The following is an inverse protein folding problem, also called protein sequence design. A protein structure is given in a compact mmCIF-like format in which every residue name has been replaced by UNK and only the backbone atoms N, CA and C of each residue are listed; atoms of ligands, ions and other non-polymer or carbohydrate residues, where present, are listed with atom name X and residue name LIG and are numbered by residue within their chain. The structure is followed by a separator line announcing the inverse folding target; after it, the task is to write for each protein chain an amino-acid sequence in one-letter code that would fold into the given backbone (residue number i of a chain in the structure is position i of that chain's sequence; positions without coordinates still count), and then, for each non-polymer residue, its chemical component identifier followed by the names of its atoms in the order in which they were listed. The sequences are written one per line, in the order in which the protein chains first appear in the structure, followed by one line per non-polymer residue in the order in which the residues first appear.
data_IF_017989194082
#
_entry.id   IF_017989194082
#
_cell.length_a   1.000
_cell.length_b   1.000
_cell.length_c   1.000
_cell.angle_alpha   90.00
_cell.angle_beta   90.00
_cell.angle_gamma   90.00
#
_symmetry.space_group_name_H-M   'P 1'
#
loop_
_entity.id
_entity.type
_entity.pdbx_description
1 polymer ?
#
# COMPACT_ATOMS: atom_id res chain seq x y z
N UNK A 1 -16.35 6.70 9.13
CA UNK A 1 -16.88 5.73 7.99
C UNK A 1 -16.14 4.70 8.43
N UNK A 2 -16.62 3.64 8.31
CA UNK A 2 -16.18 2.18 7.96
C UNK A 2 -15.28 2.26 6.44
N UNK A 3 -13.92 1.37 6.62
CA UNK A 3 -13.50 1.33 5.15
C UNK A 3 -13.95 0.33 4.49
N UNK A 4 -14.05 1.01 2.86
CA UNK A 4 -14.82 -0.41 1.57
C UNK A 4 -14.50 -1.14 1.98
N UNK A 5 -12.83 -1.69 2.13
CA UNK A 5 -12.50 -3.24 2.68
C UNK A 5 -12.93 -4.01 3.51
N UNK A 6 -12.63 -3.60 4.93
CA UNK A 6 -13.32 -4.08 5.68
C UNK A 6 -15.04 -4.63 4.96
N UNK A 7 -15.73 -3.92 4.64
CA UNK A 7 -17.18 -4.01 3.66
C UNK A 7 -17.03 -4.92 3.15
N UNK A 8 -16.54 -5.02 2.03
CA UNK A 8 -16.44 -5.57 1.23
C UNK A 8 -15.89 -7.62 1.85
N UNK A 9 -14.92 -7.43 2.52
CA UNK A 9 -14.31 -8.66 3.60
C UNK A 9 -15.55 -9.15 4.27
N UNK A 10 -16.31 -8.34 4.86
CA UNK A 10 -18.07 -8.91 5.33
C UNK A 10 -18.63 -9.19 4.29
N UNK A 11 -18.83 -8.70 2.97
CA UNK A 11 -19.82 -9.51 2.29
C UNK A 11 -19.58 -10.40 1.53
N UNK A 12 -17.92 -10.61 1.35
CA UNK A 12 -17.45 -12.55 1.39
C UNK A 12 -17.16 -13.30 2.00
N UNK A 13 -17.12 -13.15 3.21
CA UNK A 13 -17.07 -14.11 4.45
C UNK A 13 -17.83 -13.67 5.39
N UNK A 14 -19.02 -14.32 5.10
CA UNK A 14 -20.33 -14.31 5.96
C UNK A 14 -20.01 -15.14 7.51
N UNK A 15 -19.05 -16.15 7.36
CA UNK A 15 -18.84 -17.24 8.33
C UNK A 15 -17.88 -16.66 9.24
N UNK A 16 -17.20 -15.58 8.86
CA UNK A 16 -16.23 -14.95 10.03
C UNK A 16 -17.19 -13.96 11.22
N UNK A 17 -16.93 -14.09 12.32
CA UNK A 17 -17.22 -13.39 13.20
C UNK A 17 -16.47 -12.20 13.50
N UNK A 18 -16.84 -11.11 12.93
CA UNK A 18 -15.25 -9.86 13.09
C UNK A 18 -15.40 -9.36 14.19
N UNK A 19 -14.21 -9.03 14.98
CA UNK A 19 -14.21 -8.18 16.03
C UNK A 19 -15.04 -7.40 15.70
N UNK A 20 -14.33 -6.30 15.07
CA UNK A 20 -14.16 -4.76 14.65
C UNK A 20 -14.02 -4.40 13.47
N UNK A 21 -14.31 -3.62 12.99
CA UNK A 21 -14.54 -3.12 11.11
C UNK A 21 -13.12 -1.80 11.13
N UNK A 22 -12.26 -2.19 10.56
CA UNK A 22 -11.21 -1.31 10.28
C UNK A 22 -11.60 0.61 9.85
N UNK A 23 -11.39 1.24 10.65
CA UNK A 23 -11.50 3.25 10.65
C UNK A 23 -10.67 3.92 10.13
N UNK A 24 -10.95 4.98 9.96
CA UNK A 24 -9.18 5.79 9.91
C UNK A 24 -8.62 6.17 10.95
N UNK A 25 -9.34 5.77 12.17
CA UNK A 25 -9.26 6.25 13.47
C UNK A 25 -8.75 4.84 14.18
N UNK A 26 -7.28 4.68 14.43
CA UNK A 26 -7.03 3.09 15.26
C UNK A 26 -7.68 2.18 16.26
N UNK A 27 -7.89 1.42 16.31
CA UNK A 27 -8.18 1.00 17.42
C UNK A 27 -7.38 0.72 18.87
N UNK A 28 -8.39 1.18 19.69
CA UNK A 28 -8.47 1.64 21.26
C UNK A 28 -7.13 0.63 21.47
N UNK A 29 -7.29 -0.69 21.50
CA UNK A 29 -6.09 -1.61 21.91
C UNK A 29 -4.50 -1.16 21.46
N UNK A 30 -4.65 -0.54 20.12
CA UNK A 30 -3.33 0.03 19.41
C UNK A 30 -2.56 0.79 19.99
N UNK A 31 -3.47 1.50 20.98
CA UNK A 31 -3.03 3.04 21.50
C UNK A 31 -2.65 3.91 20.03
N UNK A 32 -1.39 4.66 20.49
CA UNK A 32 -0.71 5.62 19.54
C UNK A 32 0.23 4.67 18.66
N UNK A 33 0.39 3.58 18.95
CA UNK A 33 1.67 3.03 17.91
C UNK A 33 1.16 2.82 16.40
N UNK A 34 0.27 2.68 16.09
CA UNK A 34 0.05 2.94 14.80
C UNK A 34 -1.06 4.33 14.28
N UNK A 35 -0.88 4.84 12.83
CA UNK A 35 -2.13 5.42 11.92
C UNK A 35 -2.12 4.47 10.93
N UNK A 36 -3.02 5.18 10.23
CA UNK A 36 -3.97 4.62 9.20
C UNK A 36 -4.73 5.45 8.02
N UNK A 37 -4.48 5.10 6.45
CA UNK A 37 -4.77 5.73 5.66
C UNK A 37 -5.15 5.03 4.95
N UNK A 38 -6.81 4.83 4.55
CA UNK A 38 -7.23 4.19 3.20
C UNK A 38 -7.11 5.11 1.87
N UNK A 39 -6.73 4.25 1.01
CA UNK A 39 -6.21 4.93 -0.45
C UNK A 39 -7.47 4.58 -1.24
N UNK A 40 -8.02 6.02 -1.12
CA UNK A 40 -8.94 6.15 -1.91
C UNK A 40 -8.77 6.45 -3.30
N UNK A 41 -10.34 5.95 -4.07
CA UNK A 41 -9.97 6.01 -5.98
C UNK A 41 -9.56 5.23 -6.52
N UNK A 42 -8.82 3.72 -6.04
CA UNK A 42 -8.08 2.72 -6.26
C UNK A 42 -9.51 1.84 -6.18
N UNK A 43 -9.20 0.73 -6.70
CA UNK A 43 -10.29 -0.31 -6.41
C UNK A 43 -9.62 -1.59 -5.87
N UNK A 44 -8.03 -1.44 -5.21
CA UNK A 44 -7.45 -2.41 -4.55
C UNK A 44 -8.24 -2.07 -3.44
N UNK A 45 -8.69 -0.55 -2.73
CA UNK A 45 -9.37 -0.79 -1.54
C UNK A 45 -8.53 -0.95 0.02
N UNK A 46 -6.71 -0.60 -0.74
CA UNK A 46 -5.94 -0.83 0.67
C UNK A 46 -6.10 0.13 1.60
N UNK A 47 -5.79 -0.98 2.88
CA UNK A 47 -5.24 0.55 4.12
C UNK A 47 -3.90 -0.10 3.99
N UNK A 48 -3.16 1.43 4.48
CA UNK A 48 -1.88 1.51 4.65
C UNK A 48 -1.86 1.83 6.41
N UNK A 49 -0.50 0.91 6.73
CA UNK A 49 -0.53 1.42 8.37
C UNK A 49 1.42 1.96 8.05
N UNK A 50 1.14 2.95 9.68
CA UNK A 50 2.40 3.48 10.04
C UNK A 50 2.57 2.83 11.37
N UNK A 51 3.42 2.12 11.63
CA UNK A 51 4.00 1.91 13.16
C UNK A 51 5.10 2.78 13.44
N UNK A 52 4.57 3.39 14.50
CA UNK A 52 5.81 4.97 14.80
C UNK A 52 6.73 3.99 15.08
N UNK A 53 6.76 3.67 16.31
CA UNK A 53 7.93 3.05 17.43
C UNK A 53 9.01 2.50 16.23
N UNK A 54 8.55 1.77 15.25
CA UNK A 54 9.66 0.88 14.22
C UNK A 54 9.74 2.20 12.63
N UNK A 55 9.10 3.08 12.65
CA UNK A 55 9.13 3.70 11.59
C UNK A 55 8.93 3.07 10.48
N UNK A 56 7.80 2.28 10.37
CA UNK A 56 8.33 1.34 9.40
C UNK A 56 6.24 1.61 8.98
N UNK A 57 6.43 1.78 7.63
CA UNK A 57 5.17 1.66 6.70
C UNK A 57 5.28 0.13 6.70
N UNK A 58 3.66 -0.04 6.27
CA UNK A 58 3.00 -1.41 6.25
C UNK A 58 2.05 -1.62 5.01
N UNK A 59 2.38 -1.94 4.01
CA UNK A 59 1.34 -2.12 3.19
C UNK A 59 1.40 -3.13 2.22
N UNK A 60 0.05 -3.58 1.40
CA UNK A 60 -0.14 -4.44 0.72
C UNK A 60 0.22 -4.03 -1.09
N UNK A 61 -0.50 -3.54 -1.38
CA UNK A 61 -0.22 -3.07 -2.77
C UNK A 61 -0.02 -1.94 -2.94
N UNK A 62 0.62 -0.93 -1.99
CA UNK A 62 0.91 0.29 -2.77
C UNK A 62 2.25 0.65 -3.64
N UNK A 63 2.97 -0.43 -3.36
CA UNK A 63 4.31 -0.51 -4.66
C UNK A 63 4.38 -1.67 -4.46
N UNK A 64 5.15 -2.27 -5.95
CA UNK A 64 5.32 -3.60 -5.68
C UNK A 64 7.29 -3.59 -5.71
N UNK A 65 8.49 -4.77 -4.76
CA UNK A 65 9.83 -4.16 -4.90
C UNK A 65 10.21 -4.98 -5.05
N UNK A 66 10.77 -6.04 -6.79
CA UNK A 66 11.15 -7.27 -6.78
C UNK A 66 12.61 -7.27 -7.39
N UNK A 67 13.20 -8.01 -6.73
CA UNK A 67 14.98 -7.96 -7.01
C UNK A 67 14.86 -9.26 -7.50
N UNK A 68 14.10 -10.40 -7.22
CA UNK A 68 14.59 -11.45 -7.54
C UNK A 68 13.02 -12.37 -8.31
N UNK A 69 13.07 -12.76 -9.84
CA UNK A 69 12.21 -13.69 -9.66
C UNK A 69 12.65 -14.64 -10.80
N UNK A 70 12.08 -15.98 -10.39
CA UNK A 70 12.65 -17.15 -11.38
C UNK A 70 11.60 -17.50 -12.52
N UNK A 71 10.90 -17.05 -12.66
CA UNK A 71 10.09 -16.84 -14.03
C UNK A 71 9.77 -16.31 -15.18
N UNK A 72 10.81 -16.79 -16.05
CA UNK A 72 11.26 -15.91 -16.85
C UNK A 72 10.33 -14.76 -17.95
N UNK A 73 9.13 -15.23 -17.97
CA UNK A 73 7.85 -14.18 -18.01
C UNK A 73 7.30 -13.04 -17.23
N UNK A 74 7.54 -13.48 -16.04
CA UNK A 74 7.35 -12.36 -15.08
C UNK A 74 8.44 -11.86 -14.88
N UNK A 75 9.93 -12.00 -15.19
CA UNK A 75 10.88 -11.36 -15.38
C UNK A 75 10.67 -10.39 -16.79
N UNK A 76 10.08 -10.77 -17.73
CA UNK A 76 10.22 -10.26 -18.62
C UNK A 76 9.18 -8.97 -18.45
N UNK A 77 7.84 -9.51 -18.17
CA UNK A 77 6.82 -8.33 -17.63
C UNK A 77 7.42 -7.66 -16.80
N UNK A 78 8.12 -7.54 -15.69
CA UNK A 78 8.79 -6.50 -14.42
C UNK A 78 9.60 -5.83 -15.42
N UNK A 79 10.46 -6.26 -16.07
CA UNK A 79 11.67 -5.19 -17.30
C UNK A 79 10.74 -4.67 -18.31
N UNK A 80 9.96 -5.08 -18.94
CA UNK A 80 8.66 -4.06 -19.76
C UNK A 80 7.89 -3.08 -18.70
N UNK A 81 7.35 -2.87 -17.33
CA UNK A 81 6.43 -2.62 -16.63
C UNK A 81 7.77 -1.49 -15.56
N UNK A 82 9.49 -1.54 -16.18
CA UNK A 82 10.39 -0.61 -15.53
C UNK A 82 10.43 -0.99 -14.06
N UNK A 83 10.03 -2.15 -13.20
CA UNK A 83 9.74 -2.61 -11.75
C UNK A 83 10.92 -3.60 -11.69
N UNK A 84 11.67 -4.14 -12.47
CA UNK A 84 12.67 -4.92 -11.92
C UNK A 84 13.93 -4.17 -11.49
N UNK A 85 13.93 -4.67 -10.62
CA UNK A 85 14.88 -3.92 -9.05
C UNK A 85 14.89 -2.33 -9.01
N UNK A 86 13.49 -1.47 -9.22
CA UNK A 86 12.80 -0.38 -8.72
C UNK A 86 11.71 -0.83 -8.34
N UNK A 87 11.55 -0.78 -6.97
CA UNK A 87 10.22 0.13 -6.20
C UNK A 87 9.14 0.61 -7.22
N UNK A 88 8.39 0.36 -7.19
CA UNK A 88 6.83 1.09 -8.48
C UNK A 88 6.07 0.18 -8.63
N UNK A 89 5.13 0.78 -9.21
CA UNK A 89 3.68 0.37 -9.66
C UNK A 89 3.55 0.09 -11.52
N UNK A 90 3.65 -1.32 -11.61
CA UNK A 90 3.12 -1.80 -13.24
C UNK A 90 2.08 -0.44 -13.98
N UNK A 91 2.60 -0.25 -14.87
CA UNK A 91 2.06 0.77 -15.62
C UNK A 91 0.54 0.53 -16.30
N UNK A 92 -0.22 -0.90 -16.18
CA UNK A 92 -1.36 -1.72 -16.62
C UNK A 92 -1.98 -1.46 -15.23
N UNK A 93 -1.11 -1.61 -13.97
CA UNK A 93 -2.12 -1.41 -12.99
C UNK A 93 -2.34 -0.03 -12.30
N UNK A 94 -1.95 0.78 -13.34
CA UNK A 94 -2.42 2.40 -12.63
C UNK A 94 -3.73 2.23 -13.82
N UNK A 95 -4.36 1.51 -13.95
CA UNK A 95 -5.47 1.28 -14.53
C UNK A 95 -5.90 1.15 -13.29
N UNK A 96 -5.91 0.67 -12.34
CA UNK A 96 -6.75 0.40 -11.10
C UNK A 96 -7.71 1.61 -10.31
N UNK A 97 -6.26 2.83 -10.55
CA UNK A 97 -7.17 4.04 -9.73
C UNK A 97 -7.47 5.26 -10.49
N UNK A 98 -9.18 4.58 -10.19
CA UNK A 98 -10.16 5.25 -11.06
C UNK A 98 -10.23 6.94 -10.67
N UNK A 99 -9.77 7.05 -9.66
CA UNK A 99 -9.94 8.42 -9.18
C UNK A 99 -8.31 8.95 -8.90
N UNK A 100 -8.14 9.62 -9.55
CA UNK A 100 -6.17 9.65 -9.32
C UNK A 100 -5.93 11.00 -8.22
N UNK A 101 -7.29 12.10 -8.24
CA UNK A 101 -7.22 13.02 -7.61
C UNK A 101 -7.37 12.35 -6.00
N UNK A 102 -8.28 11.94 -5.84
CA UNK A 102 -8.47 11.17 -4.52
C UNK A 102 -7.44 10.41 -4.17
N UNK A 103 -6.79 9.65 -4.96
CA UNK A 103 -5.62 8.80 -4.64
C UNK A 103 -4.83 9.62 -4.35
N UNK A 104 -4.22 10.21 -5.12
CA UNK A 104 -2.92 11.22 -4.39
C UNK A 104 -3.49 12.23 -3.27
N UNK A 105 -4.27 12.53 -3.41
CA UNK A 105 -4.71 12.67 -1.68
C UNK A 105 -3.73 11.95 -0.79
N UNK A 106 -4.56 10.68 -0.72
CA UNK A 106 -4.29 9.80 0.40
C UNK A 106 -2.67 9.58 0.27
N UNK A 107 -2.26 9.10 -0.98
CA UNK A 107 -0.63 9.22 -1.02
C UNK A 107 0.31 10.65 -0.44
N UNK A 108 -0.36 11.27 -0.35
CA UNK A 108 0.33 12.67 0.18
C UNK A 108 0.53 12.58 1.53
N UNK A 109 -1.02 12.18 2.26
CA UNK A 109 -0.72 11.95 3.74
C UNK A 109 -0.04 10.52 4.10
N UNK A 110 0.27 9.62 3.39
CA UNK A 110 1.06 8.40 3.31
C UNK A 110 2.51 8.77 3.51
N UNK A 111 2.91 10.22 2.52
CA UNK A 111 3.95 10.49 2.52
C UNK A 111 4.52 11.42 3.25
N UNK A 112 3.38 12.08 4.29
CA UNK A 112 3.62 12.94 5.65
C UNK A 112 4.21 12.45 6.50
N UNK A 113 4.34 11.24 6.77
CA UNK A 113 4.64 10.25 8.00
C UNK A 113 6.20 9.98 7.54
N UNK A 114 7.23 10.26 8.82
CA UNK A 114 8.90 10.38 8.94
C UNK A 114 9.16 8.60 8.30
N UNK A 115 8.52 7.79 7.91
CA UNK A 115 8.81 6.71 7.61
C UNK A 115 10.03 6.11 7.12
N UNK A 116 10.95 5.01 7.68
CA UNK A 116 12.16 4.81 7.16
C UNK A 116 12.48 3.69 6.34
N UNK A 117 11.20 2.78 7.09
CA UNK A 117 11.13 1.32 6.22
C UNK A 117 9.90 0.75 5.68
N UNK A 118 9.71 -0.10 4.93
CA UNK A 118 8.21 -0.74 4.09
C UNK A 118 8.28 -2.18 4.29
N UNK A 119 7.04 -2.23 4.85
CA UNK A 119 6.81 -4.01 4.61
C UNK A 119 5.95 -3.75 3.66
N UNK A 120 5.69 -4.76 2.65
CA UNK A 120 5.08 -4.97 1.57
C UNK A 120 4.83 -6.67 1.02
N UNK A 121 3.55 -6.96 0.84
CA UNK A 121 3.21 -8.27 0.57
C UNK A 121 3.57 -8.69 -0.76
N UNK A 122 4.25 -7.88 -2.04
CA UNK A 122 4.68 -8.15 -3.39
C UNK A 122 6.22 -7.62 -2.98
N UNK A 123 7.04 -8.48 -3.19
CA UNK A 123 8.99 -8.54 -3.47
C UNK A 123 9.28 -8.40 -2.06
N UNK A 124 10.71 -7.33 -1.94
CA UNK A 124 11.45 -7.86 -0.92
C UNK A 124 11.09 -6.34 0.02
N UNK A 125 11.25 -6.22 1.23
CA UNK A 125 10.98 -5.16 2.52
C UNK A 125 12.26 -3.76 2.13
N UNK A 126 11.54 -2.63 2.40
CA UNK A 126 12.76 -1.48 2.20
C UNK A 126 13.14 -1.11 3.28
N UNK A 127 14.19 -1.36 3.59
CA UNK A 127 14.84 -1.66 4.95
C UNK A 127 15.47 -0.04 5.26
N UNK A 128 15.70 0.81 4.21
CA UNK A 128 16.46 1.96 3.94
C UNK A 128 15.98 2.79 2.91
N UNK A 129 15.29 4.33 3.20
CA UNK A 129 15.35 5.25 2.72
C UNK A 129 13.99 5.18 1.94
N UNK A 130 13.34 4.33 2.30
CA UNK A 130 11.50 3.80 2.01
C UNK A 130 10.93 5.36 1.62
N UNK A 131 10.40 5.76 1.80
CA UNK A 131 10.16 7.24 1.92
C UNK A 131 10.34 7.50 0.59
N UNK A 132 11.10 8.17 0.38
CA UNK A 132 11.81 8.48 -1.18
C UNK A 132 11.56 7.66 -2.16
N UNK A 133 11.41 6.45 -2.00
CA UNK A 133 11.71 4.99 -2.99
C UNK A 133 10.29 5.16 -2.86
N UNK A 134 9.14 5.09 -1.97
CA UNK A 134 7.56 4.73 -2.52
C UNK A 134 7.37 6.18 -3.40
N UNK A 135 8.11 7.79 -3.04
CA UNK A 135 7.43 8.82 -3.51
C UNK A 135 7.65 8.56 -4.98
N UNK A 136 9.39 8.01 -5.42
CA UNK A 136 9.82 7.77 -7.30
C UNK A 136 8.70 6.70 -7.30
N UNK A 137 7.95 5.68 -6.47
CA UNK A 137 7.27 4.68 -7.24
C UNK A 137 5.81 5.44 -7.62
N UNK A 138 5.51 6.15 -7.34
CA UNK A 138 4.13 6.73 -7.04
C UNK A 138 4.42 8.11 -7.90
N UNK A 139 5.35 8.77 -8.38
CA UNK A 139 5.53 9.63 -9.27
C UNK A 139 4.47 10.13 -10.05
N UNK A 140 3.87 8.52 -11.29
CA UNK A 140 3.16 8.81 -12.33
C UNK A 140 1.57 9.25 -12.07
N UNK A 141 1.07 10.10 -10.15
CA UNK A 141 0.37 9.87 -9.51
C UNK A 141 -0.16 11.33 -9.27
N UNK A 142 1.14 11.77 -9.36
CA UNK A 142 1.21 13.42 -9.04
C UNK A 142 1.79 14.02 -10.06
#
# INVERSE_FOLDING_TARGET
PSSPASKAHKEQRKDLTLAAVLSETPHPDWGDDFELVFIDGSMLHETVFYHQASKTLIAADLIENFHQCDHGFTRWYLKLGGLWKTPGWHPVLRLLYLNRRKARASVTRILEWPFERLSLAHGEVITDNARNQVRHGMEWLF
#
